data_IF_207769566118
#
_entry.id   IF_207769566118
#
_cell.length_a   1.000
_cell.length_b   1.000
_cell.length_c   1.000
_cell.angle_alpha   90.00
_cell.angle_beta   90.00
_cell.angle_gamma   90.00
#
_symmetry.space_group_name_H-M   'P 1'
#
loop_
_entity.id
_entity.type
_entity.pdbx_description
1 polymer ?
#
# COMPACT_ATOMS: atom_id res chain seq x y z
N UNK A 1 21.23 41.33 52.66
CA UNK A 1 20.65 39.99 52.64
C UNK A 1 19.37 39.53 51.89
N UNK A 2 18.70 39.78 50.24
CA UNK A 2 18.96 38.41 50.13
C UNK A 2 17.94 37.95 50.25
N UNK A 3 16.97 38.16 49.29
CA UNK A 3 15.87 37.04 48.31
C UNK A 3 15.86 35.62 48.55
N UNK A 4 14.70 35.17 48.85
CA UNK A 4 14.08 33.47 49.37
C UNK A 4 12.93 33.91 48.93
N UNK A 5 12.08 33.85 48.15
CA UNK A 5 10.45 33.51 47.60
C UNK A 5 10.79 32.44 46.55
N UNK A 6 10.06 31.15 47.27
CA UNK A 6 10.05 29.99 46.17
C UNK A 6 9.41 28.82 46.62
N UNK A 7 8.02 28.82 46.69
CA UNK A 7 7.47 27.75 46.57
C UNK A 7 7.40 26.55 45.66
N UNK A 8 7.72 25.31 46.33
CA UNK A 8 7.80 23.77 45.76
C UNK A 8 7.65 22.59 45.88
N UNK A 9 6.33 22.52 45.85
CA UNK A 9 6.40 20.72 45.87
C UNK A 9 4.97 20.43 44.70
N UNK A 10 5.53 20.36 43.42
CA UNK A 10 5.41 18.59 42.68
C UNK A 10 3.89 17.77 42.96
N UNK A 11 3.52 17.42 42.35
CA UNK A 11 3.40 17.12 41.15
C UNK A 11 2.52 16.61 40.29
N UNK A 12 2.37 16.82 38.56
CA UNK A 12 1.46 16.21 37.58
C UNK A 12 1.12 14.94 37.58
N UNK A 13 0.18 14.67 37.00
CA UNK A 13 -0.41 13.96 35.87
C UNK A 13 -1.85 14.11 35.90
N UNK A 14 -3.01 13.97 34.78
CA UNK A 14 -3.47 14.09 34.31
C UNK A 14 -3.55 12.76 33.20
N UNK A 15 -4.80 12.01 32.92
CA UNK A 15 -5.45 11.67 31.69
C UNK A 15 -5.12 10.60 31.41
N UNK A 16 -5.24 9.43 31.99
CA UNK A 16 -4.56 8.19 30.58
C UNK A 16 -5.54 8.14 30.11
N UNK A 17 -5.33 8.20 28.71
CA UNK A 17 -5.74 7.35 27.65
C UNK A 17 -5.80 6.08 27.53
N UNK A 18 -7.14 5.73 27.34
CA UNK A 18 -7.16 3.99 27.58
C UNK A 18 -7.13 3.89 25.89
N UNK A 19 -5.63 3.22 25.89
CA UNK A 19 -5.27 2.37 24.93
C UNK A 19 -5.91 1.27 24.28
N UNK A 20 -6.73 1.24 22.98
CA UNK A 20 -7.43 0.64 22.38
C UNK A 20 -6.53 -0.99 22.03
N UNK A 21 -6.79 -1.69 22.49
CA UNK A 21 -5.88 -2.88 22.10
C UNK A 21 -5.65 -3.16 20.91
N UNK A 22 -4.93 -3.52 20.55
CA UNK A 22 -3.99 -3.86 18.87
C UNK A 22 -5.17 -4.91 18.56
N UNK A 23 -6.48 -4.47 17.55
CA UNK A 23 -6.79 -5.64 17.31
C UNK A 23 -5.75 -6.96 15.98
N UNK A 24 -6.09 -7.74 16.19
CA UNK A 24 -5.02 -8.73 15.57
C UNK A 24 -4.81 -8.31 13.96
N UNK A 25 -3.83 -7.57 13.74
CA UNK A 25 -3.39 -7.55 12.77
C UNK A 25 -3.35 -9.00 11.59
N UNK A 26 -4.66 -8.79 11.08
CA UNK A 26 -5.04 -9.98 10.11
C UNK A 26 -3.75 -9.63 9.20
N UNK A 27 -2.88 -11.32 9.10
CA UNK A 27 -2.10 -11.64 7.97
C UNK A 27 -2.85 -11.91 6.91
N UNK A 28 -1.94 -10.50 6.17
CA UNK A 28 -2.79 -10.10 4.69
C UNK A 28 -1.64 -11.23 4.13
N UNK A 29 -3.27 -12.12 2.99
CA UNK A 29 -2.46 -12.95 1.96
C UNK A 29 -1.31 -12.36 1.29
N UNK A 30 -0.17 -12.74 1.23
CA UNK A 30 0.85 -11.59 0.33
C UNK A 30 0.51 -11.97 -1.45
N UNK A 31 -0.17 -13.34 -2.02
CA UNK A 31 -0.01 -13.58 -2.96
C UNK A 31 -1.62 -12.66 -3.13
N UNK A 32 -2.61 -12.53 -2.44
CA UNK A 32 -3.72 -11.77 -3.02
C UNK A 32 -3.43 -10.16 -3.06
N UNK A 33 -2.41 -10.10 -1.93
CA UNK A 33 -2.46 -8.58 -1.72
C UNK A 33 -1.75 -8.05 -3.48
N UNK A 34 -0.17 -8.72 -3.70
CA UNK A 34 0.00 -8.59 -5.21
C UNK A 34 -1.03 -8.42 -6.38
N UNK A 35 -1.95 -9.84 -5.86
CA UNK A 35 -2.46 -9.41 -7.41
C UNK A 35 -3.80 -8.65 -7.31
N UNK A 36 -4.11 -7.80 -6.13
CA UNK A 36 -5.32 -7.10 -6.52
C UNK A 36 -4.39 -5.55 -6.76
N UNK A 37 -3.16 -5.24 -6.75
CA UNK A 37 -1.86 -4.12 -6.92
C UNK A 37 -2.17 -4.12 -8.46
N UNK A 38 -2.31 -5.18 -8.82
CA UNK A 38 -1.50 -5.77 -10.67
C UNK A 38 -3.61 -5.64 -11.10
N UNK A 39 -4.21 -5.99 -10.44
CA UNK A 39 -5.38 -5.51 -10.93
C UNK A 39 -6.11 -4.13 -10.87
N UNK A 40 -5.76 -3.15 -9.78
CA UNK A 40 -5.92 -1.82 -10.18
C UNK A 40 -4.91 -1.15 -10.44
N UNK A 41 -3.60 -1.71 -11.27
CA UNK A 41 -2.81 -1.27 -11.70
C UNK A 41 -3.53 -1.18 -13.27
N UNK A 42 -3.36 -2.52 -13.86
CA UNK A 42 -3.98 -2.80 -15.22
C UNK A 42 -4.84 -1.75 -15.62
N UNK A 43 -6.17 -1.42 -14.44
CA UNK A 43 -6.87 -0.49 -15.05
C UNK A 43 -6.66 0.96 -14.97
N UNK A 44 -5.59 1.19 -14.18
CA UNK A 44 -5.04 2.44 -14.17
C UNK A 44 -4.27 2.78 -15.28
N UNK A 45 -3.94 2.22 -15.80
CA UNK A 45 -3.08 2.00 -17.08
C UNK A 45 -3.07 2.38 -18.22
N UNK A 46 -4.81 1.29 -18.26
CA UNK A 46 -5.87 0.87 -19.52
C UNK A 46 -6.26 2.35 -19.96
N UNK A 47 -6.45 3.04 -18.68
CA UNK A 47 -7.41 4.37 -18.59
C UNK A 47 -6.26 5.58 -19.06
N UNK A 48 -4.97 5.58 -18.47
CA UNK A 48 -4.47 6.93 -18.42
C UNK A 48 -2.85 6.93 -18.79
N UNK A 49 -2.47 6.02 -19.70
CA UNK A 49 -1.44 5.54 -19.61
C UNK A 49 -0.27 4.97 -18.51
N UNK A 50 0.69 5.31 -18.87
CA UNK A 50 1.63 4.98 -17.83
C UNK A 50 2.43 6.49 -16.80
N UNK A 51 2.29 7.31 -18.37
CA UNK A 51 2.82 8.82 -17.50
C UNK A 51 1.45 9.54 -16.67
N UNK A 52 -0.18 9.43 -17.22
CA UNK A 52 -0.87 9.84 -16.78
C UNK A 52 -1.38 9.00 -15.08
N UNK A 53 -0.43 7.90 -14.94
CA UNK A 53 -1.17 7.35 -14.02
C UNK A 53 -0.46 7.32 -12.84
N UNK A 54 -1.17 8.02 -11.35
CA UNK A 54 -0.17 8.00 -10.19
C UNK A 54 -0.37 6.47 -9.16
N UNK A 55 1.00 6.52 -8.87
CA UNK A 55 0.95 4.61 -7.76
C UNK A 55 0.07 5.37 -6.65
N UNK A 56 -0.27 6.61 -6.08
CA UNK A 56 -0.85 7.00 -4.87
C UNK A 56 -2.15 5.98 -5.59
N UNK A 57 -3.15 6.65 -6.72
CA UNK A 57 -4.19 6.07 -7.04
C UNK A 57 -4.35 4.89 -7.01
N UNK A 58 -3.64 4.03 -7.61
CA UNK A 58 -3.53 2.49 -8.06
C UNK A 58 -3.40 2.14 -6.41
N UNK A 59 -2.95 3.00 -5.28
CA UNK A 59 -2.49 2.21 -3.53
C UNK A 59 -4.06 2.51 -3.29
N UNK A 60 -4.39 3.32 -3.13
CA UNK A 60 -5.86 3.86 -3.06
C UNK A 60 -6.91 2.97 -2.85
N UNK A 61 -7.22 2.60 -4.40
CA UNK A 61 -8.02 1.60 -5.02
C UNK A 61 -7.87 -0.11 -4.26
N UNK A 62 -6.42 -0.19 -4.71
CA UNK A 62 -5.50 -1.34 -4.21
C UNK A 62 -5.88 -1.95 -2.42
N UNK A 63 -6.24 -0.83 -1.84
CA UNK A 63 -6.26 -0.80 -0.10
C UNK A 63 -5.16 -1.14 0.74
N UNK A 64 -3.54 -0.29 -0.18
CA UNK A 64 -2.56 -1.05 0.60
C UNK A 64 -1.86 0.22 0.80
N UNK A 65 -0.50 -0.03 1.34
CA UNK A 65 0.48 1.03 1.14
C UNK A 65 1.05 1.14 0.24
N UNK A 66 2.31 2.13 0.12
CA UNK A 66 3.37 2.73 -1.19
C UNK A 66 4.60 1.69 -0.88
N UNK A 67 4.75 1.38 0.09
CA UNK A 67 5.58 -0.29 0.77
C UNK A 67 5.50 -1.28 -0.33
N UNK A 68 4.27 -1.82 -0.53
CA UNK A 68 3.88 -2.73 -0.49
C UNK A 68 4.21 -2.98 -2.94
N UNK A 69 4.32 -1.88 -3.61
CA UNK A 69 4.51 -1.29 -4.57
C UNK A 69 6.04 -1.65 -5.18
N UNK A 70 7.17 -0.53 -3.83
CA UNK A 70 7.95 -1.46 -3.89
C UNK A 70 8.99 -2.93 -3.56
N UNK A 71 8.04 -3.21 -2.54
CA UNK A 71 8.12 -4.67 -2.30
C UNK A 71 8.27 -5.49 -3.54
N UNK A 72 6.66 -5.43 -4.21
CA UNK A 72 6.45 -6.69 -4.73
C UNK A 72 7.26 -6.26 -6.77
N UNK A 73 7.34 -4.86 -6.54
CA UNK A 73 6.99 -4.76 -7.64
C UNK A 73 8.75 -3.63 -8.51
N UNK A 74 8.97 -3.23 -7.01
CA UNK A 74 10.92 -2.49 -7.22
C UNK A 74 10.69 -1.13 -7.79
N UNK A 75 9.59 -0.94 -8.63
CA UNK A 75 9.15 0.24 -9.14
C UNK A 75 8.02 0.60 -10.13
N UNK A 76 7.62 2.05 -10.42
CA UNK A 76 6.03 2.16 -11.32
C UNK A 76 6.68 1.44 -12.69
N UNK A 77 7.57 1.60 -13.07
CA UNK A 77 7.93 0.94 -14.38
C UNK A 77 8.31 -0.90 -14.14
N UNK A 78 8.25 -1.38 -13.05
CA UNK A 78 8.36 -2.57 -12.73
C UNK A 78 6.87 -3.00 -12.42
N UNK A 79 5.89 -2.34 -11.79
CA UNK A 79 4.45 -3.06 -11.83
C UNK A 79 3.41 -2.64 -13.16
N UNK A 80 4.33 -1.61 -14.15
CA UNK A 80 4.08 -1.65 -15.46
C UNK A 80 4.39 -2.42 -16.14
N UNK A 81 5.21 -2.88 -16.67
CA UNK A 81 5.92 -4.24 -17.16
C UNK A 81 5.26 -5.60 -16.80
N UNK A 82 4.83 -5.81 -15.45
CA UNK A 82 4.29 -7.11 -14.94
C UNK A 82 3.07 -6.80 -15.15
N UNK A 83 2.00 -5.44 -15.36
CA UNK A 83 0.79 -5.67 -15.96
C UNK A 83 1.01 -6.01 -17.64
N UNK A 84 1.69 -5.69 -18.04
CA UNK A 84 1.76 -5.90 -19.61
C UNK A 84 2.07 -8.08 -19.58
N UNK A 85 3.34 -7.88 -19.03
CA UNK A 85 3.50 -9.35 -19.03
C UNK A 85 2.11 -10.10 -19.35
N UNK A 86 1.74 -9.78 -17.46
CA UNK A 86 0.47 -10.84 -17.20
C UNK A 86 -0.68 -10.94 -18.27
N UNK A 87 -1.26 -9.71 -18.47
CA UNK A 87 -2.07 -9.39 -20.51
C UNK A 87 -1.66 -10.29 -21.49
N UNK A 88 0.13 -10.31 -21.65
CA UNK A 88 0.66 -11.14 -23.12
C UNK A 88 0.51 -12.71 -22.49
N UNK A 89 0.43 -12.72 -21.56
CA UNK A 89 0.35 -14.14 -20.70
C UNK A 89 -1.55 -14.68 -20.97
N UNK A 90 -1.96 -13.91 -20.49
CA UNK A 90 -3.84 -14.58 -21.01
C UNK A 90 -3.58 -14.17 -22.48
N UNK A 91 -3.01 -13.91 -23.31
CA UNK A 91 -3.89 -13.64 -24.40
C UNK A 91 -2.97 -15.12 -25.25
N UNK A 92 -1.86 -15.05 -24.69
CA UNK A 92 -1.13 -16.57 -25.07
C UNK A 92 -1.51 -17.90 -24.66
N UNK A 93 -2.39 -18.03 -23.41
CA UNK A 93 -3.20 -18.83 -22.98
C UNK A 93 -4.58 -18.73 -23.91
N UNK A 94 -5.20 -17.99 -24.04
CA UNK A 94 -6.27 -17.90 -24.64
C UNK A 94 -6.12 -18.21 -25.76
N UNK A 95 -4.91 -18.41 -26.76
CA UNK A 95 -4.71 -18.73 -27.91
C UNK A 95 -4.21 -20.42 -28.14
N UNK A 96 -3.61 -20.59 -27.06
CA UNK A 96 -3.23 -22.67 -26.80
C UNK A 96 -4.13 -22.74 -26.76
N UNK A 97 -5.43 -22.33 -25.82
CA UNK A 97 -6.73 -23.80 -25.98
C UNK A 97 -7.60 -23.16 -27.11
N UNK A 98 -7.67 -22.69 -27.87
CA UNK A 98 -8.79 -22.36 -28.76
C UNK A 98 -8.25 -22.25 -30.25
N UNK A 99 -7.03 -22.33 -30.52
CA UNK A 99 -6.00 -22.92 -31.92
C UNK A 99 -5.38 -24.58 -31.92
N UNK A 100 -5.53 -25.43 -30.59
CA UNK A 100 -4.69 -26.09 -31.06
C UNK A 100 -6.68 -27.16 -31.48
#
# INVERSE_FOLDING_TARGET
>A
MSTGDSAVKKNKKGEGRTGKAKEPRLKRDPVKTRETILACATKAFARAGFLGTSLSEILEKAKVNKRMIYHYFGSKEGLYRAVHIQQWQALEAWFAVRLS
#
